data_IF_802000245470
#
_entry.id   IF_802000245470
#
_cell.length_a   1.000
_cell.length_b   1.000
_cell.length_c   1.000
_cell.angle_alpha   90.00
_cell.angle_beta   90.00
_cell.angle_gamma   90.00
#
_symmetry.space_group_name_H-M   'P 1'
#
loop_
_entity.id
_entity.type
_entity.pdbx_description
1 polymer ?
#
# COMPACT_ATOMS: atom_id res chain seq x y z
N UNK A 1 -12.55 -3.40 34.35
CA UNK A 1 -11.45 -2.02 35.13
C UNK A 1 -11.20 -1.25 33.95
N UNK A 2 -11.16 -0.39 34.45
CA UNK A 2 -9.80 1.02 33.81
C UNK A 2 -8.70 0.55 34.03
N UNK A 3 -7.74 0.62 33.24
CA UNK A 3 -6.17 0.55 33.31
C UNK A 3 -5.47 1.77 34.14
N UNK A 4 -5.07 1.53 34.85
CA UNK A 4 -4.04 2.56 35.50
C UNK A 4 -3.29 3.32 35.13
N UNK A 5 -2.79 4.55 34.72
CA UNK A 5 -1.57 5.36 34.39
C UNK A 5 -0.32 4.12 34.26
N UNK A 6 -0.48 3.85 35.97
CA UNK A 6 1.13 3.17 35.94
C UNK A 6 0.99 2.25 35.28
N UNK A 7 -0.20 1.61 34.86
CA UNK A 7 -0.27 0.11 34.01
C UNK A 7 0.06 0.26 32.58
N UNK A 8 -0.55 1.51 32.11
CA UNK A 8 0.31 2.23 30.57
C UNK A 8 1.29 2.13 30.46
N UNK A 9 1.94 2.86 31.32
CA UNK A 9 3.66 3.31 31.30
C UNK A 9 4.19 2.50 31.15
N UNK A 10 4.35 1.43 31.90
CA UNK A 10 4.87 -0.03 31.96
C UNK A 10 4.23 -0.99 30.30
N UNK A 11 3.32 -0.92 30.10
CA UNK A 11 3.10 -1.71 28.50
C UNK A 11 3.53 -0.80 27.78
N UNK A 12 4.04 0.80 27.71
CA UNK A 12 4.18 1.43 26.48
C UNK A 12 6.03 2.16 26.78
N UNK A 13 6.35 0.78 27.84
CA UNK A 13 8.05 1.34 28.48
C UNK A 13 8.94 1.25 27.18
N UNK A 14 8.71 0.54 26.20
CA UNK A 14 9.43 0.85 24.71
C UNK A 14 9.67 2.01 23.52
N UNK A 15 7.94 2.42 24.10
CA UNK A 15 7.64 3.99 23.06
C UNK A 15 8.42 5.40 23.15
N UNK A 16 9.26 5.58 22.19
CA UNK A 16 10.03 6.50 22.41
C UNK A 16 9.35 7.97 22.85
N UNK A 17 8.05 7.72 22.48
CA UNK A 17 7.23 9.19 23.40
C UNK A 17 5.72 8.68 24.11
N UNK A 18 6.44 7.81 25.10
CA UNK A 18 5.63 6.90 26.52
C UNK A 18 4.23 7.90 26.71
N UNK A 19 4.89 9.08 27.46
CA UNK A 19 3.90 9.51 27.52
C UNK A 19 2.66 10.50 27.27
N UNK A 20 3.07 11.02 25.85
CA UNK A 20 2.21 11.43 25.21
C UNK A 20 0.93 10.25 24.62
N UNK A 21 1.72 9.05 24.31
CA UNK A 21 0.97 8.06 24.18
C UNK A 21 0.07 7.54 25.28
N UNK A 22 0.41 7.28 26.65
CA UNK A 22 -0.46 7.20 27.44
C UNK A 22 -1.19 7.37 27.92
N UNK A 23 -0.98 9.51 28.10
CA UNK A 23 -1.76 10.90 27.67
C UNK A 23 -3.39 10.27 26.90
N UNK A 24 -2.91 10.00 25.07
CA UNK A 24 -3.66 10.13 24.43
C UNK A 24 -4.99 8.41 25.11
N UNK A 25 -4.10 7.42 25.45
CA UNK A 25 -4.81 6.42 25.46
C UNK A 25 -5.76 6.32 26.53
N UNK A 26 -5.33 7.32 27.86
CA UNK A 26 -6.79 7.69 29.01
C UNK A 26 -7.46 8.25 28.68
N UNK A 27 -7.22 9.13 27.66
CA UNK A 27 -8.25 10.62 26.81
C UNK A 27 -9.41 9.25 25.96
N UNK A 28 -8.53 8.23 24.99
CA UNK A 28 -9.88 8.01 24.36
C UNK A 28 -10.33 6.84 25.27
N UNK A 29 -9.77 6.49 26.37
CA UNK A 29 -10.82 5.04 27.00
C UNK A 29 -11.44 5.62 28.09
N UNK A 30 -11.38 7.13 28.29
CA UNK A 30 -12.03 8.17 29.46
C UNK A 30 -13.20 8.20 28.37
N UNK A 31 -13.21 8.42 26.71
CA UNK A 31 -14.55 8.80 26.55
C UNK A 31 -15.10 7.46 25.89
N UNK A 32 -14.08 6.32 25.18
CA UNK A 32 -14.94 5.75 24.37
C UNK A 32 -14.50 3.94 25.76
N UNK A 33 -15.84 3.93 26.02
CA UNK A 33 -15.05 2.66 27.50
C UNK A 33 -15.23 1.15 26.83
N UNK A 34 -15.62 1.17 25.52
CA UNK A 34 -15.36 0.06 25.11
C UNK A 34 -14.10 -0.90 24.26
N UNK A 35 -13.55 0.54 24.46
CA UNK A 35 -11.94 0.21 23.98
C UNK A 35 -11.18 0.34 24.71
N UNK A 36 -10.22 -0.67 24.35
CA UNK A 36 -9.22 -1.37 26.00
C UNK A 36 -7.56 -1.45 24.90
N UNK A 37 -6.86 -0.85 25.82
CA UNK A 37 -5.86 -1.09 25.91
C UNK A 37 -5.63 -2.93 25.81
N UNK A 38 -4.77 -3.15 24.50
CA UNK A 38 -4.08 -4.21 24.72
C UNK A 38 -2.25 -4.59 23.91
N UNK A 39 -1.66 -4.96 24.71
CA UNK A 39 -0.71 -5.26 24.15
C UNK A 39 -0.82 -6.66 23.43
N UNK A 40 -0.04 -6.79 22.17
CA UNK A 40 0.54 -7.97 21.21
C UNK A 40 1.22 -7.63 20.17
N UNK A 41 1.40 -8.89 19.63
CA UNK A 41 2.40 -8.90 18.51
C UNK A 41 2.06 -8.34 16.83
N UNK A 42 2.12 -7.14 16.55
CA UNK A 42 1.89 -6.57 15.34
C UNK A 42 3.05 -6.99 14.34
N UNK A 43 2.53 -7.98 13.48
CA UNK A 43 3.47 -8.50 12.11
C UNK A 43 2.98 -7.39 11.35
N UNK A 44 4.25 -7.22 10.59
CA UNK A 44 4.32 -6.04 9.73
C UNK A 44 4.36 -6.49 8.12
N UNK A 45 4.11 -5.80 7.13
CA UNK A 45 4.09 -6.55 5.72
C UNK A 45 5.61 -7.19 5.15
N UNK A 46 6.45 -7.00 6.15
CA UNK A 46 8.19 -7.22 5.62
C UNK A 46 8.40 -8.66 6.59
N UNK A 47 6.99 -9.20 7.39
CA UNK A 47 7.56 -10.37 8.31
C UNK A 47 8.20 -10.14 9.61
N UNK A 48 8.87 -9.23 9.76
CA UNK A 48 8.91 -8.37 11.36
C UNK A 48 7.73 -8.53 11.88
N UNK A 49 7.93 -8.62 13.49
CA UNK A 49 6.60 -8.25 14.22
C UNK A 49 7.44 -8.05 15.15
N UNK A 50 6.63 -7.03 15.97
CA UNK A 50 6.80 -5.88 17.00
C UNK A 50 5.69 -5.91 18.18
N UNK A 51 6.02 -6.29 19.54
CA UNK A 51 5.28 -5.68 20.52
C UNK A 51 4.64 -4.10 20.53
N UNK A 52 3.26 -3.70 20.06
CA UNK A 52 2.62 -2.62 20.13
C UNK A 52 1.68 -2.78 20.73
N UNK A 53 0.86 -1.75 21.31
CA UNK A 53 -0.15 -1.17 21.68
C UNK A 53 -1.25 -1.49 20.89
N UNK A 54 -2.12 -1.84 21.14
CA UNK A 54 -3.70 -1.75 20.23
C UNK A 54 -4.78 -1.02 21.30
N UNK A 55 -5.47 -0.04 20.66
CA UNK A 55 -6.81 -0.46 21.37
C UNK A 55 -7.87 -0.77 20.30
N UNK A 56 -8.86 -2.00 20.87
CA UNK A 56 -9.56 -2.35 20.52
C UNK A 56 -11.03 -2.67 21.54
N UNK A 57 -11.83 -3.10 20.25
CA UNK A 57 -13.38 -2.40 21.63
C UNK A 57 -14.11 -2.38 20.18
N UNK A 58 -15.18 -1.46 20.07
CA UNK A 58 -16.95 -1.25 19.65
C UNK A 58 -16.32 0.51 19.21
N UNK A 59 -16.64 1.30 18.63
CA UNK A 59 -17.03 2.74 18.76
C UNK A 59 -18.96 2.93 18.38
N UNK A 60 -19.19 3.35 18.75
CA UNK A 60 -20.81 4.22 18.80
C UNK A 60 -20.88 4.62 16.92
N UNK A 61 -21.40 4.02 16.31
CA UNK A 61 -21.71 4.73 14.75
C UNK A 61 -23.15 4.90 14.56
N UNK A 62 -24.02 5.97 13.98
CA UNK A 62 -25.31 6.20 13.69
C UNK A 62 -25.63 5.97 12.26
N UNK A 63 -25.85 4.52 11.47
CA UNK A 63 -26.53 4.79 10.24
C UNK A 63 -27.99 4.69 10.59
N UNK A 64 -28.92 5.29 9.50
CA UNK A 64 -30.02 5.48 9.26
C UNK A 64 -30.68 5.37 10.32
N UNK A 65 -30.33 5.87 11.76
CA UNK A 65 -30.96 6.47 12.63
C UNK A 65 -30.69 5.41 13.85
N UNK A 66 -30.09 4.34 13.21
CA UNK A 66 -29.47 3.24 14.64
C UNK A 66 -28.48 3.28 14.81
N UNK A 67 -27.89 3.35 15.94
CA UNK A 67 -26.51 3.17 16.73
C UNK A 67 -26.02 2.01 16.52
N UNK A 68 -24.72 1.56 15.99
CA UNK A 68 -24.49 0.15 15.60
C UNK A 68 -22.89 0.12 16.20
N UNK A 69 -22.44 -0.95 16.94
CA UNK A 69 -21.12 -0.82 17.49
C UNK A 69 -20.05 -1.64 16.77
N UNK A 70 -19.52 -0.94 15.61
CA UNK A 70 -18.40 -1.16 14.91
C UNK A 70 -17.16 -1.71 15.97
N UNK A 71 -16.79 -2.89 15.45
CA UNK A 71 -15.56 -3.47 15.70
C UNK A 71 -14.42 -2.99 15.43
N UNK A 72 -13.85 -2.10 16.29
CA UNK A 72 -12.13 -1.39 15.53
C UNK A 72 -10.96 -2.18 16.32
N UNK A 73 -10.01 -1.98 15.51
CA UNK A 73 -8.57 -1.89 16.55
C UNK A 73 -7.66 -1.06 15.76
N UNK A 74 -6.68 -0.08 16.66
CA UNK A 74 -6.10 1.29 16.51
C UNK A 74 -4.60 0.79 16.97
N UNK A 75 -3.44 0.26 16.37
CA UNK A 75 -2.43 0.06 16.84
C UNK A 75 -1.50 1.40 16.64
N UNK A 76 -1.12 1.65 18.07
CA UNK A 76 0.23 2.81 17.73
C UNK A 76 1.09 2.23 17.98
N UNK A 77 2.03 2.58 16.72
CA UNK A 77 3.44 2.62 16.25
C UNK A 77 4.45 3.09 17.68
N UNK A 78 5.51 2.77 17.91
CA UNK A 78 6.25 3.14 19.03
C UNK A 78 6.78 4.52 18.89
N UNK A 79 6.59 4.91 17.86
CA UNK A 79 6.65 6.39 17.30
C UNK A 79 5.06 7.35 17.46
N UNK A 80 4.23 6.83 17.90
CA UNK A 80 3.53 7.65 17.91
C UNK A 80 3.50 8.74 19.36
N UNK A 81 2.93 10.00 19.25
CA UNK A 81 2.21 10.90 18.01
C UNK A 81 2.61 10.76 17.03
N UNK A 82 3.63 11.18 16.53
CA UNK A 82 4.40 11.50 15.36
C UNK A 82 3.99 10.74 13.79
N UNK A 83 4.12 9.78 14.15
CA UNK A 83 2.90 8.54 13.16
C UNK A 83 1.60 8.11 13.76
N UNK A 84 0.59 8.13 12.27
CA UNK A 84 -0.25 7.59 12.81
C UNK A 84 -0.52 6.48 13.00
N UNK A 85 -1.85 5.88 14.00
CA UNK A 85 -2.26 4.63 13.99
C UNK A 85 -2.25 3.34 12.85
N UNK A 86 -1.82 2.18 12.52
CA UNK A 86 -2.56 1.54 11.93
C UNK A 86 -3.84 0.80 12.48
N UNK A 87 -5.14 0.98 11.93
CA UNK A 87 -6.32 0.67 11.84
C UNK A 87 -7.13 -0.18 11.25
N UNK A 88 -7.41 -1.59 12.13
CA UNK A 88 -8.72 -1.76 11.23
C UNK A 88 -10.12 -2.00 11.88
N UNK A 89 -10.70 -2.79 11.02
CA UNK A 89 -11.95 -3.06 11.29
C UNK A 89 -12.05 -4.90 11.71
N UNK A 90 -12.81 -4.56 12.87
CA UNK A 90 -12.62 -6.60 13.23
C UNK A 90 -13.75 -7.17 13.42
N UNK A 91 -14.23 -7.60 12.19
CA UNK A 91 -15.89 -8.48 12.16
C UNK A 91 -15.62 -9.56 13.02
N UNK A 92 -16.64 -9.77 13.84
CA UNK A 92 -17.42 -10.83 14.95
C UNK A 92 -17.22 -11.96 13.54
N UNK A 93 -17.51 -13.36 14.11
CA UNK A 93 -18.33 -14.18 13.17
C UNK A 93 -19.33 -13.93 12.38
N UNK A 94 -20.44 -13.38 13.15
CA UNK A 94 -21.69 -12.62 12.15
C UNK A 94 -21.25 -11.83 11.05
N UNK A 95 -20.21 -11.36 11.20
CA UNK A 95 -20.07 -9.78 10.44
C UNK A 95 -19.05 -10.07 9.04
N UNK A 96 -19.32 -9.29 8.09
CA UNK A 96 -18.43 -9.93 7.10
C UNK A 96 -17.69 -7.94 6.73
N UNK A 97 -16.49 -7.99 6.30
CA UNK A 97 -16.28 -6.49 5.80
C UNK A 97 -16.52 -5.99 4.29
N UNK A 98 -17.42 -4.82 4.58
CA UNK A 98 -17.88 -4.04 3.44
C UNK A 98 -16.57 -3.28 2.96
N UNK A 99 -15.63 -3.95 1.67
CA UNK A 99 -14.70 -3.17 0.90
C UNK A 99 -15.25 -1.44 0.39
N UNK A 100 -14.60 -1.16 0.37
CA UNK A 100 -15.23 0.14 -0.13
C UNK A 100 -13.97 1.58 -0.13
N UNK A 101 -14.35 2.83 -0.56
CA UNK A 101 -13.41 3.76 -0.70
C UNK A 101 -12.14 3.88 0.95
N UNK A 102 -12.79 3.30 2.02
CA UNK A 102 -12.46 3.43 3.22
C UNK A 102 -11.77 2.73 3.88
N UNK A 103 -12.13 1.39 3.54
CA UNK A 103 -11.33 -0.15 4.22
C UNK A 103 -11.72 -1.03 3.03
N UNK A 104 -10.09 -1.77 3.16
CA UNK A 104 -9.87 -3.14 1.99
C UNK A 104 -10.70 -4.34 2.64
N UNK A 105 -10.13 -5.25 1.93
CA UNK A 105 -10.45 -6.24 2.15
C UNK A 105 -10.16 -7.26 3.30
N UNK A 106 -9.10 -6.93 3.82
CA UNK A 106 -8.79 -7.05 4.75
C UNK A 106 -9.18 -6.33 6.56
N UNK A 107 -9.96 -5.38 6.01
CA UNK A 107 -10.84 -4.43 7.11
C UNK A 107 -9.69 -3.82 7.22
N UNK A 108 -8.72 -3.54 6.88
CA UNK A 108 -7.83 -1.62 7.41
C UNK A 108 -8.47 -0.59 6.80
N UNK A 109 -8.29 0.43 7.50
CA UNK A 109 -8.69 1.60 7.75
C UNK A 109 -8.21 2.82 7.06
N UNK A 110 -8.46 3.75 6.06
CA UNK A 110 -7.61 4.57 4.81
C UNK A 110 -8.70 6.02 4.85
N UNK A 111 -8.32 6.92 6.04
CA UNK A 111 -8.93 8.02 6.07
C UNK A 111 -8.01 9.18 5.49
N UNK A 112 -8.21 10.55 4.85
CA UNK A 112 -7.66 11.47 4.52
C UNK A 112 -7.39 11.54 6.08
N UNK A 113 -7.45 11.82 7.58
CA UNK A 113 -7.18 12.28 8.56
C UNK A 113 -6.42 11.29 9.09
N UNK A 114 -5.63 9.59 8.55
CA UNK A 114 -4.61 9.09 8.68
C UNK A 114 -3.44 9.67 7.94
N UNK A 115 -3.72 10.13 6.56
CA UNK A 115 -2.74 10.56 6.07
C UNK A 115 -2.39 11.72 5.93
N UNK A 116 -3.11 13.01 6.54
CA UNK A 116 -2.56 14.19 6.86
C UNK A 116 -2.45 14.34 8.15
N UNK A 117 -2.00 13.13 9.07
CA UNK A 117 -1.70 13.00 10.39
C UNK A 117 -0.66 13.64 11.18
N UNK A 118 -0.42 14.60 11.72
CA UNK A 118 0.06 16.00 12.36
C UNK A 118 0.11 15.82 13.64
N UNK A 119 1.10 15.63 14.57
CA UNK A 119 1.26 15.75 15.77
C UNK A 119 1.34 17.46 15.86
N UNK A 120 0.72 18.49 16.71
CA UNK A 120 -0.16 18.10 17.53
C UNK A 120 -1.59 18.70 17.10
N UNK A 121 -2.06 18.76 15.96
CA UNK A 121 -3.01 18.65 15.59
C UNK A 121 -3.59 18.02 14.94
N UNK A 122 -3.28 16.07 14.73
CA UNK A 122 -3.99 14.76 14.81
C UNK A 122 -4.08 14.28 16.04
N UNK A 123 -4.89 13.78 16.73
CA UNK A 123 -5.26 12.55 17.67
C UNK A 123 -6.06 11.28 17.49
N UNK A 124 -6.21 10.58 18.61
CA UNK A 124 -6.85 9.33 18.40
C UNK A 124 -8.34 9.82 18.56
N UNK A 125 -8.84 10.96 19.17
CA UNK A 125 -10.17 11.04 19.41
C UNK A 125 -11.09 11.88 18.21
N UNK A 126 -10.09 12.79 17.35
CA UNK A 126 -10.37 13.32 16.36
C UNK A 126 -10.44 12.35 15.45
N UNK A 127 -9.56 11.24 15.31
CA UNK A 127 -9.34 9.90 14.35
C UNK A 127 -10.89 9.32 14.38
N UNK A 128 -11.43 9.31 15.85
CA UNK A 128 -12.28 7.85 16.23
C UNK A 128 -13.60 8.91 15.95
N UNK A 129 -14.09 10.36 15.88
CA UNK A 129 -15.40 11.10 15.51
C UNK A 129 -14.72 10.95 13.99
N UNK A 130 -14.17 11.38 13.22
CA UNK A 130 -14.03 11.18 11.83
C UNK A 130 -14.62 9.80 11.14
N UNK A 131 -14.10 8.46 11.90
CA UNK A 131 -14.33 7.25 11.69
C UNK A 131 -15.70 7.27 11.93
N UNK A 132 -16.59 7.40 13.15
CA UNK A 132 -18.25 7.74 13.69
C UNK A 132 -18.39 8.48 12.07
N UNK A 133 -18.15 9.58 11.49
CA UNK A 133 -19.00 10.07 10.40
C UNK A 133 -18.66 9.54 9.45
N UNK A 134 -17.29 8.72 9.14
CA UNK A 134 -17.41 7.95 7.57
C UNK A 134 -18.37 6.53 8.01
N UNK A 135 -18.22 6.04 8.78
CA UNK A 135 -18.60 4.75 8.95
C UNK A 135 -20.45 5.08 9.04
N UNK A 136 -20.91 6.35 9.17
CA UNK A 136 -22.16 6.75 9.35
C UNK A 136 -22.50 6.73 8.36
N UNK A 137 -22.24 7.03 7.43
CA UNK A 137 -22.24 7.32 5.90
C UNK A 137 -22.40 5.94 4.94
N UNK A 138 -21.18 5.59 5.35
CA UNK A 138 -20.89 4.12 4.40
C UNK A 138 -20.22 3.01 5.70
N UNK A 139 -20.83 2.00 6.35
CA UNK A 139 -20.40 1.15 7.25
C UNK A 139 -19.85 0.55 7.04
N UNK A 140 -18.97 -0.08 7.43
CA UNK A 140 -17.50 -0.74 7.10
C UNK A 140 -17.94 -2.17 7.18
N UNK A 141 -18.65 -2.64 7.54
CA UNK A 141 -18.64 -4.28 8.34
C UNK A 141 -20.36 -4.32 7.69
N UNK A 142 -20.96 -5.48 8.05
CA UNK A 142 -22.69 -6.03 7.77
C UNK A 142 -22.56 -6.99 8.75
N UNK A 143 -23.82 -7.38 8.98
CA UNK A 143 -24.42 -9.03 9.80
C UNK A 143 -24.95 -9.72 8.17
N UNK A 144 -23.62 -11.33 8.86
CA UNK A 144 -24.44 -12.20 7.37
C UNK A 144 -26.17 -12.54 7.92
N UNK A 145 -26.76 -12.55 6.68
CA UNK A 145 -27.71 -13.11 7.03
C UNK A 145 -28.17 -14.51 7.64
N UNK A 146 -28.63 -14.36 9.08
CA UNK A 146 -28.48 -15.92 9.66
C UNK A 146 -29.75 -16.65 8.94
N UNK A 147 -29.36 -17.88 7.89
CA UNK A 147 -30.57 -18.66 7.24
C UNK A 147 -30.77 -19.23 8.66
N UNK A 148 -32.22 -19.41 8.88
CA UNK A 148 -33.00 -19.77 10.01
C UNK A 148 -33.52 -20.81 8.50
N UNK A 149 -32.89 -22.34 8.97
CA UNK A 149 -33.74 -23.42 7.89
C UNK A 149 -34.71 -23.92 8.86
N UNK A 150 -36.09 -23.83 8.46
CA UNK A 150 -37.26 -24.32 8.77
C UNK A 150 -37.99 -24.12 7.72
N UNK A 151 -37.57 -25.54 6.91
CA UNK A 151 -38.14 -26.31 5.78
C UNK A 151 -39.42 -27.23 6.92
N UNK A 152 -40.56 -27.43 6.56
CA UNK A 152 -41.41 -28.05 7.16
C UNK A 152 -41.62 -29.48 6.59
N UNK A 153 -41.30 -30.56 7.56
CA UNK A 153 -41.16 -32.09 6.99
C UNK A 153 -42.26 -32.27 5.97
N UNK A 154 -41.68 -32.33 4.86
CA UNK A 154 -42.39 -33.11 3.02
C UNK A 154 -42.91 -34.68 3.93
N UNK A 155 -44.15 -34.77 4.32
CA UNK A 155 -44.59 -36.40 3.89
C UNK A 155 -44.59 -37.27 3.18
N UNK A 156 -43.79 -38.37 3.27
CA UNK A 156 -44.08 -38.74 1.76
C UNK A 156 -45.46 -39.67 2.03
N UNK A 157 -46.41 -39.48 0.94
CA UNK A 157 -47.39 -40.28 0.19
C UNK A 157 -47.17 -41.21 -1.20
N UNK A 158 -46.99 -42.30 -0.75
CA UNK A 158 -46.65 -43.22 -1.62
C UNK A 158 -47.20 -44.58 -1.22
N UNK A 159 -48.12 -45.21 -1.99
CA UNK A 159 -49.17 -46.37 -1.55
C UNK A 159 -48.23 -47.96 -1.79
N UNK A 160 -48.77 -48.24 -0.59
CA UNK A 160 -48.32 -50.00 -0.36
C UNK A 160 -48.61 -50.73 -1.30
N UNK A 161 -47.25 -51.57 -1.72
CA UNK A 161 -47.49 -52.90 -2.50
C UNK A 161 -46.75 -54.28 -1.87
N UNK A 162 -47.93 -55.62 -1.43
CA UNK A 162 -47.67 -56.70 -1.04
C UNK A 162 -46.90 -57.29 -1.73
N UNK A 163 -46.12 -58.24 -1.57
CA UNK A 163 -45.71 -59.99 -1.63
C UNK A 163 -46.27 -60.53 -3.13
N UNK A 164 -45.42 -61.09 -3.88
CA UNK A 164 -45.11 -62.44 -4.02
C UNK A 164 -43.50 -62.98 -4.17
N UNK A 165 -43.10 -64.18 -3.87
CA UNK A 165 -41.87 -64.97 -3.75
C UNK A 165 -42.16 -66.13 -5.20
N UNK A 166 -41.18 -66.99 -5.11
CA UNK A 166 -39.92 -67.19 -5.04
C UNK A 166 -39.06 -68.23 -6.08
N UNK A 167 -37.69 -68.46 -5.65
CA UNK A 167 -37.08 -69.43 -6.61
C UNK A 167 -35.43 -69.15 -6.82
N UNK A 168 -34.34 -70.12 -6.18
CA UNK A 168 -33.46 -70.50 -6.27
C UNK A 168 -33.01 -71.90 -6.74
N UNK A 169 -31.42 -72.19 -7.83
CA UNK A 169 -30.94 -72.30 -6.86
C UNK A 169 -29.51 -72.69 -7.60
N UNK A 170 -28.51 -71.89 -6.32
CA UNK A 170 -27.23 -72.62 -6.45
C UNK A 170 -26.18 -72.49 -7.98
N UNK A 171 -24.52 -71.96 -6.76
CA UNK A 171 -23.35 -71.90 -7.43
C UNK A 171 -22.32 -71.26 -6.86
N UNK A 172 -21.57 -71.47 -6.10
CA UNK A 172 -20.26 -71.73 -5.54
C UNK A 172 -19.37 -70.62 -5.31
N UNK A 173 -19.21 -70.17 -4.31
CA UNK A 173 -17.98 -69.26 -3.64
C UNK A 173 -16.20 -70.22 -4.00
N UNK A 174 -15.28 -69.55 -4.03
CA UNK A 174 -14.95 -68.67 -2.83
C UNK A 174 -13.87 -67.24 -3.57
N UNK A 175 -13.48 -66.21 -2.55
CA UNK A 175 -12.21 -65.93 -2.59
C UNK A 175 -10.97 -66.54 -2.87
N UNK A 176 -9.93 -65.74 -2.94
CA UNK A 176 -9.24 -64.86 -2.43
C UNK A 176 -7.84 -64.25 -2.83
N UNK A 177 -7.00 -63.77 -2.87
CA UNK A 177 -6.52 -62.20 -1.92
C UNK A 177 -5.61 -61.18 -2.51
N UNK A 178 -5.04 -60.34 -2.32
CA UNK A 178 -3.79 -59.25 -2.39
C UNK A 178 -4.02 -58.09 -3.22
N UNK A 179 -3.13 -57.30 -2.25
CA UNK A 179 -2.24 -56.04 -2.84
C UNK A 179 -1.15 -55.89 -3.80
N UNK A 180 -0.68 -55.49 -4.76
CA UNK A 180 0.70 -54.53 -3.91
C UNK A 180 0.57 -52.92 -4.91
N UNK A 181 1.09 -52.10 -4.05
CA UNK A 181 1.11 -50.47 -4.84
C UNK A 181 2.45 -50.57 -5.45
N UNK A 182 2.58 -49.86 -6.90
CA UNK A 182 4.03 -49.97 -7.70
C UNK A 182 4.12 -48.49 -8.09
N UNK A 183 5.40 -48.09 -8.81
CA UNK A 183 6.30 -47.04 -8.06
C UNK A 183 6.43 -46.34 -9.31
N UNK A 184 7.59 -45.36 -8.85
CA UNK A 184 8.39 -44.87 -10.12
C UNK A 184 8.81 -43.15 -9.49
N UNK A 185 9.62 -42.40 -8.93
CA UNK A 185 11.38 -42.88 -9.14
C UNK A 185 11.57 -42.01 -10.44
N UNK A 186 12.28 -40.85 -9.90
CA UNK A 186 13.15 -40.19 -9.73
C UNK A 186 13.22 -38.37 -10.35
N UNK A 187 15.13 -38.06 -9.30
CA UNK A 187 15.55 -37.66 -8.55
C UNK A 187 16.06 -36.24 -7.81
N UNK A 188 16.07 -36.53 -6.66
CA UNK A 188 16.90 -35.96 -5.68
C UNK A 188 18.13 -34.74 -6.00
N UNK A 189 18.63 -34.11 -6.08
CA UNK A 189 19.94 -32.89 -6.30
C UNK A 189 20.53 -33.27 -5.01
N UNK A 190 21.78 -33.50 -4.49
CA UNK A 190 22.47 -33.55 -3.36
C UNK A 190 23.51 -32.11 -2.84
N UNK A 191 22.91 -31.83 -2.38
CA UNK A 191 24.08 -30.85 -1.51
C UNK A 191 25.89 -31.34 -0.88
N UNK A 192 26.69 -30.49 -1.39
CA UNK A 192 28.28 -30.87 -0.60
C UNK A 192 28.06 -30.13 0.45
N UNK A 193 29.02 -30.71 1.81
CA UNK A 193 29.40 -29.67 2.99
C UNK A 193 30.54 -30.95 2.88
N UNK A 194 31.94 -30.40 4.23
CA UNK A 194 32.58 -29.99 3.82
C UNK A 194 33.81 -30.43 4.13
N UNK A 195 35.01 -29.99 3.60
CA UNK A 195 36.53 -30.55 4.48
C UNK A 195 37.53 -29.66 4.16
N UNK A 196 38.33 -29.05 4.97
CA UNK A 196 39.18 -27.85 5.14
C UNK A 196 40.27 -27.70 4.58
N UNK A 197 41.78 -27.30 4.86
CA UNK A 197 42.04 -26.86 6.18
C UNK A 197 42.61 -25.26 6.00
N UNK A 198 42.71 -24.81 7.00
CA UNK A 198 43.32 -22.96 7.06
C UNK A 198 44.48 -23.23 7.18
N UNK A 199 45.63 -22.28 6.68
CA UNK A 199 46.59 -21.57 7.68
C UNK A 199 46.28 -19.87 7.98
N UNK A 200 47.22 -19.65 8.63
CA UNK A 200 47.24 -18.71 10.02
C UNK A 200 48.30 -17.31 9.15
N UNK A 201 47.62 -16.15 9.54
CA UNK A 201 48.59 -14.51 10.25
C UNK A 201 48.97 -14.34 9.29
N UNK A 202 49.22 -12.68 9.29
CA UNK A 202 50.19 -12.12 9.05
C UNK A 202 49.65 -10.96 7.25
N UNK A 203 49.88 -9.67 7.93
CA UNK A 203 50.60 -8.48 6.70
C UNK A 203 49.00 -8.00 6.11
N UNK A 204 49.46 -6.40 6.98
CA UNK A 204 48.86 -5.19 6.29
C UNK A 204 49.83 -4.80 4.95
N UNK A 205 49.20 -4.25 4.14
CA UNK A 205 49.99 -3.08 3.67
C UNK A 205 49.29 -2.51 2.72
N UNK A 206 49.33 -0.76 3.62
CA UNK A 206 49.52 0.34 2.60
C UNK A 206 49.18 0.40 1.47
N UNK A 207 48.26 1.44 1.50
CA UNK A 207 47.71 2.19 -0.26
C UNK A 207 48.15 3.73 0.27
N UNK A 208 48.61 4.11 -0.86
CA UNK A 208 49.22 5.55 -0.78
C UNK A 208 48.36 6.33 -1.17
N UNK A 209 48.73 8.18 -0.30
CA UNK A 209 48.57 9.42 -0.13
C UNK A 209 48.64 9.71 -1.76
N UNK A 210 47.34 10.16 -1.90
CA UNK A 210 47.12 10.74 -2.88
C UNK A 210 47.32 12.65 -2.97
N UNK A 211 48.23 13.27 -3.64
CA UNK A 211 48.81 14.69 -3.52
C UNK A 211 47.22 15.91 -3.33
N UNK A 212 48.19 17.10 -2.77
CA UNK A 212 46.99 18.25 -2.59
C UNK A 212 47.05 18.56 -3.47
N UNK A 213 45.31 18.81 -4.22
CA UNK A 213 45.46 19.88 -5.37
C UNK A 213 44.43 21.13 -5.28
N UNK A 214 45.13 21.90 -4.47
CA UNK A 214 44.86 23.37 -5.30
C UNK A 214 43.09 23.90 -5.61
N UNK A 215 43.09 24.77 -4.86
CA UNK A 215 41.51 26.00 -5.16
C UNK A 215 41.46 26.30 -5.79
N UNK A 216 40.84 25.83 -7.16
CA UNK A 216 40.51 27.05 -8.39
C UNK A 216 39.50 27.50 -7.92
N UNK A 217 38.94 28.55 -7.83
CA UNK A 217 37.54 28.26 -7.83
C UNK A 217 36.98 28.18 -8.90
N UNK A 218 35.53 27.73 -8.61
CA UNK A 218 34.37 27.88 -9.66
C UNK A 218 33.21 27.91 -9.20
N UNK A 219 32.47 28.54 -10.18
CA UNK A 219 31.11 28.86 -10.13
C UNK A 219 30.13 28.33 -9.38
N UNK A 220 29.63 28.50 -7.38
CA UNK A 220 28.65 27.41 -7.34
C UNK A 220 27.31 27.17 -8.35
N UNK A 221 27.45 25.50 -8.76
CA UNK A 221 26.51 25.65 -9.66
C UNK A 221 25.59 25.05 -8.90
N UNK A 222 24.12 25.85 -8.81
CA UNK A 222 23.03 26.26 -8.12
C UNK A 222 22.52 24.82 -7.86
N UNK A 223 22.00 24.48 -6.36
CA UNK A 223 21.46 23.02 -6.33
C UNK A 223 20.27 23.10 -6.77
N UNK A 224 20.13 22.40 -7.44
CA UNK A 224 18.90 22.29 -8.32
C UNK A 224 17.68 21.54 -7.95
N UNK A 225 16.61 22.13 -8.00
CA UNK A 225 15.18 21.55 -7.18
C UNK A 225 14.35 20.72 -8.10
N UNK A 226 14.05 19.50 -7.27
CA UNK A 226 12.92 18.53 -7.75
C UNK A 226 12.14 18.25 -7.20
N UNK A 227 10.76 18.71 -7.96
CA UNK A 227 9.26 18.10 -7.64
C UNK A 227 9.41 16.64 -8.24
N UNK A 228 8.53 15.70 -7.38
CA UNK A 228 7.85 14.38 -7.83
C UNK A 228 6.27 14.44 -7.18
N UNK A 229 5.90 14.90 -8.66
CA UNK A 229 4.24 14.60 -8.06
C UNK A 229 3.62 13.74 -8.48
N UNK A 230 2.81 13.30 -7.66
CA UNK A 230 1.85 12.06 -8.40
C UNK A 230 0.64 11.49 -7.29
N UNK A 231 0.28 10.35 -7.55
CA UNK A 231 -0.42 9.64 -6.53
C UNK A 231 0.00 8.52 -5.56
N UNK A 232 -0.35 7.74 -5.47
CA UNK A 232 -0.50 6.79 -4.38
C UNK A 232 1.33 5.87 -5.22
N UNK A 233 1.65 5.89 -6.21
CA UNK A 233 2.96 5.34 -6.53
C UNK A 233 4.13 6.24 -5.96
N UNK A 234 3.91 7.22 -6.47
CA UNK A 234 5.01 9.01 -5.88
C UNK A 234 5.03 8.94 -4.16
N UNK A 235 3.46 8.80 -3.41
CA UNK A 235 3.50 8.57 -2.36
C UNK A 235 4.12 7.36 -1.92
N UNK A 236 4.00 6.33 -2.34
CA UNK A 236 4.65 4.83 -1.65
C UNK A 236 6.73 4.77 -2.13
N UNK A 237 6.71 5.64 -3.22
CA UNK A 237 7.60 5.96 -3.88
C UNK A 237 9.06 6.13 -2.44
N UNK A 238 8.34 7.47 -1.77
CA UNK A 238 9.14 8.01 -0.95
C UNK A 238 9.45 7.00 0.35
N UNK A 239 8.09 6.89 0.67
CA UNK A 239 8.22 6.13 2.48
C UNK A 239 8.96 4.85 1.86
N UNK A 240 9.18 4.07 0.72
CA UNK A 240 10.56 3.27 0.05
C UNK A 240 11.59 3.40 0.60
N UNK A 241 12.33 5.07 -0.26
CA UNK A 241 13.11 5.44 -0.50
C UNK A 241 13.82 5.85 1.46
N UNK A 242 12.98 6.15 2.57
CA UNK A 242 13.75 6.54 3.57
C UNK A 242 13.21 4.95 4.33
N UNK A 243 13.36 3.98 3.85
CA UNK A 243 13.56 2.76 4.34
C UNK A 243 14.94 1.68 3.48
N UNK A 244 15.35 2.83 2.69
CA UNK A 244 16.91 2.10 1.68
C UNK A 244 17.66 3.29 2.13
N UNK A 245 18.98 2.56 1.97
CA UNK A 245 20.45 3.07 2.52
C UNK A 245 20.66 4.68 1.11
N UNK A 246 20.17 4.64 0.08
CA UNK A 246 20.23 5.85 -0.42
C UNK A 246 18.94 7.47 -0.33
N UNK A 247 18.68 6.96 1.22
CA UNK A 247 16.96 7.92 1.77
C UNK A 247 16.45 7.99 0.40
N UNK A 248 15.50 9.19 0.99
CA UNK A 248 14.56 10.15 0.31
C UNK A 248 15.11 11.07 -1.12
N UNK A 249 16.79 10.97 -0.92
CA UNK A 249 17.14 11.73 -1.99
C UNK A 249 17.76 10.65 -3.18
N UNK A 250 17.09 9.30 -3.19
CA UNK A 250 17.47 8.75 -4.39
C UNK A 250 19.06 8.29 -4.76
N UNK A 251 19.77 8.80 -3.76
CA UNK A 251 21.59 8.45 -3.73
C UNK A 251 22.14 9.31 -4.51
N UNK A 252 21.04 10.94 -4.91
CA UNK A 252 21.48 12.39 -5.09
C UNK A 252 22.07 12.68 -4.66
N UNK A 253 23.09 13.51 -4.80
CA UNK A 253 24.21 14.33 -3.82
C UNK A 253 23.13 15.33 -3.07
N UNK A 254 23.08 15.96 -2.17
CA UNK A 254 22.56 17.27 -1.82
C UNK A 254 22.88 18.22 -2.23
N UNK A 255 24.19 18.31 -2.53
CA UNK A 255 24.76 19.58 -3.24
C UNK A 255 24.30 20.02 -4.94
N UNK A 256 24.17 18.84 -5.71
CA UNK A 256 23.74 18.69 -7.03
C UNK A 256 21.92 19.04 -7.09
N UNK A 257 21.36 18.41 -5.69
CA UNK A 257 20.01 18.69 -6.34
C UNK A 257 19.45 18.10 -4.83
N UNK A 258 17.85 18.88 -4.99
CA UNK A 258 17.36 18.57 -3.38
C UNK A 258 15.62 18.30 -3.96
N UNK A 259 15.44 16.63 -3.75
CA UNK A 259 14.36 16.19 -4.13
C UNK A 259 12.72 16.73 -3.31
N UNK A 260 11.97 16.82 -4.01
CA UNK A 260 10.54 17.73 -2.91
C UNK A 260 9.30 16.60 -3.64
N UNK A 261 8.90 15.30 -2.62
CA UNK A 261 8.10 14.15 -2.94
C UNK A 261 6.63 15.09 -2.67
N UNK A 262 5.59 14.90 -3.60
CA UNK A 262 4.59 15.35 -3.84
C UNK A 262 3.64 14.30 -3.43
N UNK A 263 3.80 13.49 -3.24
CA UNK A 263 2.57 11.85 -3.75
C UNK A 263 1.32 12.30 -2.63
N UNK A 264 0.57 12.16 -2.98
CA UNK A 264 -0.50 12.20 -2.73
C UNK A 264 -1.52 10.65 -3.11
N UNK A 265 -2.18 9.95 -1.98
CA UNK A 265 -2.60 8.75 -2.17
C UNK A 265 -3.76 9.25 -3.20
N UNK A 266 -4.52 8.55 -3.68
CA UNK A 266 -6.05 8.44 -4.47
C UNK A 266 -6.33 9.88 -5.30
N UNK A 267 -5.07 10.22 -5.74
CA UNK A 267 -4.71 11.70 -6.67
C UNK A 267 -5.44 11.53 -7.93
N UNK A 268 -6.11 12.56 -8.80
CA UNK A 268 -7.15 12.22 -10.10
C UNK A 268 -6.26 13.69 -10.73
N UNK A 269 -5.85 13.90 -11.96
CA UNK A 269 -5.39 14.32 -12.36
C UNK A 269 -5.79 16.10 -12.37
N UNK A 270 -6.87 16.22 -11.81
CA UNK A 270 -7.97 17.96 -11.94
C UNK A 270 -7.10 17.91 -10.78
N UNK A 271 -6.52 17.81 -10.00
CA UNK A 271 -6.07 18.06 -8.59
C UNK A 271 -4.55 18.62 -8.88
N UNK A 272 -4.06 18.38 -10.01
CA UNK A 272 -2.24 18.48 -10.16
C UNK A 272 -2.12 19.77 -10.09
N UNK A 273 -2.73 20.56 -11.01
CA UNK A 273 -2.28 22.29 -11.46
C UNK A 273 -2.31 23.11 -9.88
N UNK A 274 -3.81 22.61 -9.23
CA UNK A 274 -4.18 23.27 -7.92
C UNK A 274 -2.82 23.01 -6.80
N UNK A 275 -2.20 21.70 -6.42
CA UNK A 275 -1.17 21.39 -5.56
C UNK A 275 -0.34 21.55 -6.36
N UNK A 276 0.41 21.96 -7.06
CA UNK A 276 1.69 22.42 -7.85
C UNK A 276 1.99 23.79 -7.73
N UNK A 277 0.36 24.45 -7.71
CA UNK A 277 0.45 26.21 -7.21
C UNK A 277 0.60 26.54 -5.81
N UNK A 278 -0.06 25.49 -5.00
CA UNK A 278 -0.07 25.84 -3.57
C UNK A 278 1.65 25.55 -3.24
N UNK A 279 2.10 24.25 -3.76
CA UNK A 279 3.26 24.00 -3.51
C UNK A 279 4.19 24.82 -3.72
N UNK A 280 4.39 25.46 -4.87
CA UNK A 280 5.01 27.35 -5.41
C UNK A 280 5.02 28.30 -4.41
N UNK A 281 3.91 28.59 -3.26
CA UNK A 281 3.65 29.31 -2.81
C UNK A 281 4.83 28.85 -1.41
N UNK A 282 5.58 27.89 -1.40
CA UNK A 282 6.26 27.66 -0.01
C UNK A 282 7.66 26.82 -0.78
N UNK A 283 7.98 26.85 -1.58
CA UNK A 283 8.64 26.19 -2.55
C UNK A 283 9.61 26.83 -3.60
N UNK A 284 10.63 26.90 -3.98
CA UNK A 284 11.35 27.52 -5.03
C UNK A 284 10.84 26.55 -6.56
N UNK A 285 10.33 27.98 -7.52
CA UNK A 285 10.30 26.97 -8.69
C UNK A 285 11.08 25.51 -9.03
N UNK A 286 10.81 24.93 -9.06
CA UNK A 286 11.15 23.35 -10.01
C UNK A 286 12.42 23.77 -11.12
N UNK A 287 13.72 23.34 -11.15
CA UNK A 287 14.60 22.73 -12.23
C UNK A 287 13.75 22.01 -13.23
N UNK A 288 12.97 20.64 -12.21
CA UNK A 288 12.56 19.43 -12.83
C UNK A 288 11.56 19.29 -11.94
N UNK A 289 9.94 18.98 -12.88
CA UNK A 289 9.03 18.52 -12.65
C UNK A 289 8.62 17.19 -13.06
N UNK A 290 8.85 16.37 -11.94
CA UNK A 290 8.18 14.78 -12.86
C UNK A 290 6.79 14.71 -12.21
N UNK A 291 6.10 14.06 -12.88
CA UNK A 291 4.32 14.27 -13.10
C UNK A 291 4.55 12.25 -13.22
N UNK A 292 4.09 11.49 -11.93
CA UNK A 292 3.44 10.26 -12.26
C UNK A 292 2.14 10.26 -11.77
N UNK A 293 0.96 10.46 -12.73
CA UNK A 293 -0.43 10.65 -12.24
C UNK A 293 -1.34 10.63 -13.30
N UNK A 294 -2.27 10.02 -13.94
CA UNK A 294 -3.82 10.11 -14.95
C UNK A 294 -4.15 8.20 -14.74
N UNK A 295 -3.27 7.53 -13.55
CA UNK A 295 -3.90 6.35 -14.17
C UNK A 295 -5.18 6.10 -13.47
N UNK A 296 -5.87 6.69 -12.26
CA UNK A 296 -6.81 6.90 -11.68
C UNK A 296 -7.84 7.33 -12.08
N UNK A 297 -7.82 8.13 -13.83
CA UNK A 297 -8.59 9.06 -14.61
C UNK A 297 -8.66 8.10 -15.53
N UNK A 298 -7.86 6.92 -15.69
CA UNK A 298 -8.81 6.47 -17.10
C UNK A 298 -9.78 5.48 -16.85
N UNK A 299 -10.27 5.35 -17.93
CA UNK A 299 -12.08 4.77 -17.76
C UNK A 299 -12.83 5.44 -17.11
N UNK A 300 -12.68 6.84 -16.81
CA UNK A 300 -13.67 7.84 -16.47
C UNK A 300 -14.53 8.49 -17.45
N UNK A 301 -13.53 9.11 -18.12
CA UNK A 301 -14.21 9.50 -19.33
C UNK A 301 -13.40 8.99 -21.26
N UNK A 302 -13.62 9.94 -22.18
CA UNK A 302 -12.97 8.95 -23.11
C UNK A 302 -11.68 9.30 -23.32
N UNK A 303 -10.57 8.62 -24.22
CA UNK A 303 -8.80 9.06 -23.91
C UNK A 303 -8.82 10.15 -24.40
N UNK A 304 -9.38 10.91 -25.56
CA UNK A 304 -9.46 12.19 -26.03
C UNK A 304 -9.43 13.03 -24.93
N UNK A 305 -10.33 13.24 -24.36
CA UNK A 305 -10.78 14.12 -23.12
C UNK A 305 -9.78 14.08 -22.35
N UNK A 306 -9.29 13.25 -21.68
CA UNK A 306 -8.16 13.10 -20.58
C UNK A 306 -7.09 13.41 -21.20
N UNK A 307 -6.53 13.14 -22.77
CA UNK A 307 -5.43 13.60 -23.30
C UNK A 307 -5.95 14.98 -23.52
N UNK A 308 -6.43 15.12 -23.99
CA UNK A 308 -6.40 16.80 -24.39
C UNK A 308 -6.49 18.21 -23.25
N UNK A 309 -6.90 17.53 -21.92
CA UNK A 309 -6.99 17.95 -20.33
C UNK A 309 -5.73 18.01 -19.85
N UNK A 310 -4.94 16.66 -20.19
CA UNK A 310 -3.43 16.72 -19.78
C UNK A 310 -2.58 17.56 -20.45
N UNK A 311 -2.76 17.40 -22.05
CA UNK A 311 -1.91 18.30 -22.54
C UNK A 311 -2.08 19.91 -22.59
N UNK A 312 -3.53 20.30 -22.27
CA UNK A 312 -3.40 21.90 -21.73
C UNK A 312 -3.29 21.91 -20.85
N UNK A 313 -3.35 21.27 -19.29
CA UNK A 313 -2.42 21.10 -18.30
C UNK A 313 -0.71 21.22 -18.41
N UNK A 314 -0.63 20.62 -18.73
CA UNK A 314 0.86 20.28 -19.29
C UNK A 314 1.90 21.73 -19.83
N UNK A 315 0.92 22.46 -20.88
CA UNK A 315 0.78 23.45 -21.84
C UNK A 315 1.19 24.61 -21.07
N UNK A 316 0.06 24.60 -19.69
CA UNK A 316 -0.26 25.33 -18.77
C UNK A 316 0.74 25.75 -17.96
N UNK A 317 1.77 24.13 -17.53
CA UNK A 317 2.91 24.04 -16.32
C UNK A 317 4.11 24.62 -17.10
N UNK A 318 4.03 24.54 -18.24
CA UNK A 318 4.89 25.37 -18.80
C UNK A 318 4.85 26.41 -19.14
N UNK A 319 3.69 27.19 -19.35
CA UNK A 319 4.21 28.75 -19.03
C UNK A 319 4.60 29.53 -18.03
N UNK A 320 3.64 28.43 -16.63
CA UNK A 320 3.72 29.13 -14.96
C UNK A 320 5.07 28.88 -14.70
N UNK A 321 5.96 27.48 -15.59
CA UNK A 321 7.59 27.09 -14.50
C UNK A 321 8.28 27.11 -15.96
N UNK A 322 8.81 28.26 -16.37
CA UNK A 322 9.28 28.95 -17.59
C UNK A 322 10.87 28.49 -17.96
N UNK A 323 11.32 27.67 -16.88
CA UNK A 323 12.68 27.01 -16.86
C UNK A 323 12.99 25.71 -16.27
N UNK A 324 11.59 25.06 -16.37
CA UNK A 324 11.47 23.45 -15.66
C UNK A 324 11.74 22.80 -17.15
N UNK A 325 12.67 21.34 -16.66
CA UNK A 325 12.33 20.37 -17.46
C UNK A 325 11.21 20.02 -16.92
N UNK A 326 10.05 19.45 -17.83
CA UNK A 326 9.02 18.38 -17.61
C UNK A 326 9.05 17.34 -17.93
N UNK A 327 8.97 16.05 -17.15
CA UNK A 327 9.14 15.21 -17.00
C UNK A 327 7.71 13.86 -16.76
N UNK A 328 7.33 13.32 -17.75
CA UNK A 328 6.24 12.76 -17.75
C UNK A 328 6.88 11.11 -17.36
N UNK A 329 6.01 10.47 -16.38
CA UNK A 329 6.55 9.39 -15.67
C UNK A 329 5.28 8.43 -16.08
N UNK A 330 5.52 7.14 -17.64
CA UNK A 330 4.65 6.92 -17.89
C UNK A 330 3.30 5.97 -16.86
N UNK A 331 2.33 5.98 -17.27
CA UNK A 331 1.63 5.12 -16.40
C UNK A 331 1.48 4.00 -16.22
N UNK A 332 1.66 3.46 -14.98
CA UNK A 332 2.39 2.08 -15.09
C UNK A 332 0.93 0.56 -15.04
N UNK A 333 1.29 0.03 -15.79
CA UNK A 333 0.22 -0.97 -15.99
C UNK A 333 -0.74 -1.73 -14.54
N UNK A 334 -1.75 -2.21 -14.49
CA UNK A 334 -2.21 -2.61 -13.58
C UNK A 334 -2.42 -4.36 -13.70
N UNK A 335 -2.70 -4.95 -12.58
CA UNK A 335 -3.39 -6.35 -12.62
C UNK A 335 -4.93 -5.69 -12.52
N UNK A 336 -5.37 -4.95 -11.91
CA UNK A 336 -6.79 -4.71 -11.33
C UNK A 336 -6.80 -3.57 -11.66
N UNK A 337 -8.04 -3.09 -12.45
CA UNK A 337 -8.61 -1.69 -12.82
C UNK A 337 -9.75 -1.76 -11.81
N UNK A 338 -10.41 -0.52 -11.75
CA UNK A 338 -11.20 -0.21 -10.41
C UNK A 338 -12.58 -0.19 -11.23
N UNK A 339 -12.24 0.61 -12.40
CA UNK A 339 -13.18 0.54 -13.24
C UNK A 339 -14.16 -0.16 -13.38
N UNK A 340 -15.15 -0.88 -13.95
CA UNK A 340 -16.32 -1.85 -14.33
C UNK A 340 -15.94 -2.18 -15.70
N UNK A 341 -14.74 -2.22 -16.53
CA UNK A 341 -14.33 -1.49 -17.61
C UNK A 341 -13.41 -3.27 -17.96
N UNK A 342 -13.34 -4.00 -19.02
CA UNK A 342 -12.50 -5.11 -19.48
C UNK A 342 -11.27 -4.69 -19.43
N UNK A 343 -10.29 -5.44 -18.61
CA UNK A 343 -8.94 -4.82 -18.06
C UNK A 343 -8.28 -4.75 -19.69
N UNK A 344 -8.09 -5.47 -20.49
CA UNK A 344 -7.39 -5.66 -22.34
C UNK A 344 -8.11 -4.02 -22.96
N UNK A 345 -9.11 -3.88 -22.68
CA UNK A 345 -9.62 -2.02 -22.90
C UNK A 345 -9.13 -0.90 -21.78
N UNK A 346 -8.75 -1.78 -20.37
CA UNK A 346 -8.00 -0.17 -19.90
C UNK A 346 -6.39 -0.54 -20.12
N UNK A 347 -6.11 -1.43 -20.46
CA UNK A 347 -4.83 -1.60 -20.49
C UNK A 347 -4.40 -1.15 -22.42
N UNK A 348 -5.13 -1.46 -22.81
CA UNK A 348 -5.03 -0.78 -24.55
C UNK A 348 -5.49 0.77 -24.47
N UNK A 349 -6.25 1.42 -23.28
CA UNK A 349 -6.45 2.85 -22.83
C UNK A 349 -5.33 3.45 -22.48
N UNK A 350 -4.60 2.88 -21.70
CA UNK A 350 -3.60 3.36 -20.66
C UNK A 350 -2.43 3.33 -21.82
N UNK A 351 -2.08 2.48 -22.14
CA UNK A 351 -1.26 2.23 -23.69
C UNK A 351 -1.40 3.72 -24.57
N UNK A 352 -2.42 3.95 -25.14
CA UNK A 352 -2.51 5.30 -25.83
C UNK A 352 -2.30 6.28 -25.40
N UNK A 353 -2.65 6.53 -24.12
CA UNK A 353 -2.68 8.09 -22.95
C UNK A 353 -1.22 8.10 -22.69
N UNK A 354 -0.26 7.15 -22.75
CA UNK A 354 1.28 6.88 -22.68
C UNK A 354 2.04 7.30 -24.03
N UNK A 355 1.63 6.59 -24.57
CA UNK A 355 2.52 7.33 -26.17
C UNK A 355 1.69 8.38 -26.83
N UNK A 356 0.39 8.85 -26.45
CA UNK A 356 0.22 10.44 -27.14
C UNK A 356 0.61 11.79 -26.06
N UNK A 357 0.71 11.16 -24.70
CA UNK A 357 1.70 12.39 -24.00
C UNK A 357 2.68 11.89 -24.06
N UNK A 358 3.66 11.17 -24.47
CA UNK A 358 5.14 10.43 -24.50
C UNK A 358 5.01 11.47 -25.86
N UNK A 359 4.96 11.84 -26.94
CA UNK A 359 4.93 12.37 -27.99
C UNK A 359 4.51 13.88 -27.57
N UNK A 360 3.54 14.23 -27.13
CA UNK A 360 3.62 15.77 -26.78
C UNK A 360 4.24 16.15 -25.65
N UNK A 361 5.01 15.20 -24.55
CA UNK A 361 6.17 16.01 -23.66
C UNK A 361 7.40 16.35 -24.80
N UNK A 362 8.01 15.03 -25.53
CA UNK A 362 8.60 15.50 -26.12
C UNK A 362 8.79 16.51 -26.83
N UNK A 363 7.84 16.37 -27.74
CA UNK A 363 6.97 17.79 -28.69
C UNK A 363 7.62 19.10 -27.98
N UNK A 364 7.09 19.52 -26.66
CA UNK A 364 7.08 20.48 -25.93
C UNK A 364 8.99 20.71 -25.62
N UNK A 365 9.70 19.82 -25.11
CA UNK A 365 10.99 19.62 -24.97
C UNK A 365 11.08 18.96 -23.89
N UNK A 366 10.15 17.92 -22.84
CA UNK A 366 10.20 17.35 -21.97
C UNK A 366 10.75 16.41 -22.02
N UNK A 367 10.94 15.14 -21.06
CA UNK A 367 11.38 14.00 -20.92
C UNK A 367 10.37 13.31 -20.55
N UNK A 368 10.48 12.04 -20.66
CA UNK A 368 9.75 10.60 -20.39
C UNK A 368 10.55 9.98 -19.72
N UNK A 369 10.00 9.14 -18.83
CA UNK A 369 10.31 7.99 -17.90
C UNK A 369 9.20 6.85 -18.40
N UNK A 370 9.95 5.83 -18.78
CA UNK A 370 9.47 4.05 -18.96
C UNK A 370 9.66 3.59 -18.05
N UNK A 371 8.59 2.82 -17.97
CA UNK A 371 8.95 1.59 -16.59
C UNK A 371 8.85 0.16 -17.25
N UNK A 372 9.48 -0.38 -17.96
CA UNK A 372 9.24 -1.51 -18.66
C UNK A 372 9.67 -2.54 -18.06
N UNK A 373 10.34 -2.65 -16.52
CA UNK A 373 10.62 -3.90 -15.92
C UNK A 373 9.42 -4.04 -14.57
N UNK A 374 8.17 -3.32 -14.77
CA UNK A 374 7.01 -3.02 -14.10
C UNK A 374 6.17 -3.81 -14.90
N UNK A 375 6.00 -5.42 -15.31
CA UNK A 375 4.93 -6.42 -15.86
C UNK A 375 4.52 -6.85 -15.14
N UNK A 376 2.98 -6.46 -15.04
CA UNK A 376 1.81 -7.35 -14.18
C UNK A 376 1.98 -8.54 -14.08
N UNK A 377 2.87 -9.32 -14.86
CA UNK A 377 2.56 -10.70 -14.91
C UNK A 377 4.34 -11.66 -14.24
N UNK A 378 5.17 -11.04 -14.11
CA UNK A 378 6.38 -11.11 -12.79
C UNK A 378 5.93 -10.40 -11.63
N UNK A 379 6.24 -11.99 -10.99
CA UNK A 379 5.80 -12.24 -10.01
C UNK A 379 6.60 -11.06 -8.94
N UNK A 380 5.52 -10.88 -7.54
CA UNK A 380 6.71 -10.29 -6.57
C UNK A 380 6.64 -8.87 -7.58
N UNK A 381 5.97 -7.67 -7.92
CA UNK A 381 6.19 -6.50 -8.44
C UNK A 381 5.04 -5.93 -7.99
N UNK A 382 3.82 -6.65 -8.15
CA UNK A 382 2.86 -6.09 -7.26
C UNK A 382 1.83 -6.57 -6.11
N UNK A 383 1.50 -5.29 -5.40
CA UNK A 383 0.68 -5.97 -3.81
C UNK A 383 -0.55 -7.02 -4.77
N UNK A 384 -1.05 -7.48 -3.77
CA UNK A 384 -2.19 -8.30 -3.73
C UNK A 384 -3.62 -7.93 -4.04
N UNK A 385 -3.81 -6.77 -4.51
CA UNK A 385 -4.84 -5.80 -4.94
C UNK A 385 -4.67 -6.04 -6.39
N UNK A 386 -3.26 -5.78 -6.46
CA UNK A 386 -3.34 -5.53 -8.37
C UNK A 386 -3.40 -4.79 -8.50
N UNK A 387 -3.68 -3.29 -7.85
CA UNK A 387 -3.47 -1.53 -8.24
C UNK A 387 -2.32 -1.05 -7.82
N UNK A 388 -1.68 -1.65 -6.67
CA UNK A 388 -0.05 -0.89 -6.25
C UNK A 388 1.04 -1.74 -6.32
N UNK A 389 1.62 -1.36 -6.33
CA UNK A 389 3.61 -2.10 -6.49
C UNK A 389 3.72 -2.26 -4.78
N UNK A 390 3.91 -3.47 -5.15
CA UNK A 390 4.83 -3.98 -3.89
C UNK A 390 5.97 -3.64 -3.75
N UNK A 391 6.77 -4.02 -2.42
CA UNK A 391 7.81 -3.17 -2.03
C UNK A 391 9.31 -3.29 -3.29
N UNK A 392 9.03 -4.60 -3.68
CA UNK A 392 10.30 -4.48 -4.54
C UNK A 392 9.47 -4.08 -6.23
N UNK A 393 8.31 -4.18 -6.31
CA UNK A 393 8.00 -3.36 -7.66
C UNK A 393 8.66 -1.72 -7.51
N UNK A 394 8.42 -1.11 -5.91
CA UNK A 394 8.12 0.11 -5.82
C UNK A 394 9.93 0.44 -5.54
N UNK A 395 10.86 -0.53 -4.79
CA UNK A 395 12.11 -0.16 -5.58
C UNK A 395 12.59 -0.16 -7.43
N UNK A 396 11.80 -1.07 -7.89
CA UNK A 396 12.48 -0.54 -9.35
C UNK A 396 11.95 0.78 -9.65
N UNK A 397 10.93 0.98 -9.56
CA UNK A 397 10.22 2.52 -9.52
C UNK A 397 11.11 3.23 -9.26
N UNK A 398 11.89 3.42 -7.88
CA UNK A 398 12.42 4.67 -7.66
C UNK A 398 13.71 4.40 -8.44
N UNK A 399 14.24 2.92 -8.52
CA UNK A 399 15.15 3.07 -9.76
C UNK A 399 15.23 4.04 -10.96
N UNK A 400 14.41 3.27 -11.66
CA UNK A 400 13.45 4.17 -13.03
C UNK A 400 13.90 5.49 -12.66
N UNK A 401 13.54 6.35 -11.65
CA UNK A 401 13.15 7.41 -11.22
C UNK A 401 14.55 7.98 -11.39
N UNK A 402 15.10 7.62 -10.10
CA UNK A 402 16.69 7.89 -10.38
C UNK A 402 18.19 7.70 -11.39
N UNK A 403 17.78 7.21 -11.91
CA UNK A 403 18.61 6.81 -13.95
C UNK A 403 17.89 8.30 -14.46
N UNK A 404 16.39 8.71 -14.31
CA UNK A 404 16.02 9.65 -15.35
C UNK A 404 16.70 10.95 -14.59
N UNK A 405 16.42 11.06 -13.81
CA UNK A 405 17.45 12.17 -12.70
C UNK A 405 18.74 12.42 -12.71
N UNK A 406 19.51 11.22 -12.77
CA UNK A 406 21.15 11.38 -12.66
C UNK A 406 21.24 11.92 -13.92
N UNK A 407 20.51 11.57 -14.95
CA UNK A 407 20.61 12.31 -16.21
C UNK A 407 20.45 13.63 -16.23
N UNK A 408 19.70 14.31 -15.52
CA UNK A 408 18.83 15.76 -15.75
C UNK A 408 19.51 16.10 -14.61
N UNK A 409 20.44 15.70 -13.71
CA UNK A 409 20.69 16.92 -12.83
C UNK A 409 22.68 17.12 -13.38
#
# INVERSE_FOLDING_TARGET
MAFSESQLKKMLAKYKYRDLAVQETVNVTGQYKDLKPVMDNYVFNDGSSRELMSLTGTIPVNYRGNIYNIPICLWLLDTYPFNPPICFVKPTSSMTIKTGKHVDANGRIYLPYLHEWKHPQSDLIGLIQVMIVVFGEEPPVFSRPTISASYPPYQPTGPPNTSYMPGMPSGISPFPPGQPPNPSGYPGYPYPAPSGPFPATTNTPHYPSQPPVTTVADGRRKQKQVWICGHSYVFWAEKRALERSFGPQLGIRLEDAKLHWLGKSGMVWDQLVPILLHTRRRLTDPDILVIHLGGNDLGTASNLDVINRMKKDFGLLKQIFKNTILVWSNIIPRKVWTQEIPHKVMERSRRILNEEMGYFIQYIGGTVIQHDLLVPDSPGLFHLDGVLLSQSGTDIFNLDLQSALETLI
#
